data_IF_462342905982
#
_entry.id   IF_462342905982
#
_cell.length_a   1.000
_cell.length_b   1.000
_cell.length_c   1.000
_cell.angle_alpha   90.00
_cell.angle_beta   90.00
_cell.angle_gamma   90.00
#
_symmetry.space_group_name_H-M   'P 1'
#
loop_
_entity.id
_entity.type
_entity.pdbx_description
1 polymer ?
#
# COMPACT_ATOMS: atom_id res chain seq x y z
N UNK A 1 -21.47 -15.65 6.35
CA UNK A 1 -21.39 -14.32 7.08
C UNK A 1 -21.74 -13.13 5.58
N UNK A 2 -22.90 -12.50 5.52
CA UNK A 2 -23.55 -11.86 4.60
C UNK A 2 -22.27 -10.30 4.03
N UNK A 3 -21.41 -9.74 4.94
CA UNK A 3 -20.26 -9.31 4.69
C UNK A 3 -19.45 -9.82 3.94
N UNK A 4 -18.96 -10.70 4.00
CA UNK A 4 -17.80 -11.36 3.12
C UNK A 4 -18.67 -12.05 2.01
N UNK A 5 -19.65 -12.26 1.85
CA UNK A 5 -20.10 -12.61 0.36
C UNK A 5 -20.66 -11.43 -0.29
N UNK A 6 -20.82 -10.35 0.22
CA UNK A 6 -20.97 -8.89 -0.24
C UNK A 6 -19.43 -8.54 -0.87
N UNK A 7 -18.53 -8.79 -0.15
CA UNK A 7 -16.80 -8.35 -0.65
C UNK A 7 -16.11 -9.76 -1.81
N UNK A 8 -17.13 -11.05 -1.73
CA UNK A 8 -16.71 -11.36 -2.75
C UNK A 8 -17.42 -11.30 -4.08
N UNK A 9 -18.96 -11.09 -3.98
CA UNK A 9 -19.44 -10.46 -5.27
C UNK A 9 -18.98 -9.71 -6.19
N UNK A 10 -18.91 -8.33 -5.15
CA UNK A 10 -18.46 -7.05 -5.58
C UNK A 10 -16.77 -7.06 -6.44
N UNK A 11 -16.34 -7.84 -6.01
CA UNK A 11 -14.74 -7.62 -6.22
C UNK A 11 -14.81 -7.98 -8.55
N UNK A 12 -15.77 -8.40 -8.97
CA UNK A 12 -15.18 -8.17 -10.37
C UNK A 12 -15.79 -6.61 -10.53
N UNK A 13 -17.08 -5.91 -9.50
CA UNK A 13 -16.91 -4.41 -10.32
C UNK A 13 -15.95 -3.24 -9.67
N UNK A 14 -15.49 -4.06 -8.25
CA UNK A 14 -13.61 -3.25 -7.87
C UNK A 14 -13.43 -3.49 -9.28
N UNK A 15 -12.56 -4.64 -9.77
CA UNK A 15 -11.58 -4.75 -10.53
C UNK A 15 -11.48 -4.07 -12.33
N UNK A 16 -12.94 -3.99 -12.51
CA UNK A 16 -13.12 -3.04 -13.96
C UNK A 16 -13.24 -1.79 -13.40
N UNK A 17 -13.48 -1.34 -12.60
CA UNK A 17 -13.73 0.33 -11.83
C UNK A 17 -12.17 0.54 -12.14
N UNK A 18 -11.37 -0.30 -11.15
CA UNK A 18 -9.67 -0.10 -10.93
C UNK A 18 -9.28 0.15 -12.53
N UNK A 19 -9.62 -1.15 -12.70
CA UNK A 19 -8.82 -1.33 -14.34
C UNK A 19 -9.20 -0.20 -15.17
N UNK A 20 -10.48 0.60 -15.59
CA UNK A 20 -10.68 1.76 -16.01
C UNK A 20 -9.87 2.92 -16.07
N UNK A 21 -10.28 3.25 -14.59
CA UNK A 21 -9.42 4.09 -13.85
C UNK A 21 -7.82 4.26 -14.13
N UNK A 22 -7.05 2.90 -14.12
CA UNK A 22 -5.81 2.80 -14.57
C UNK A 22 -5.42 3.41 -15.79
N UNK A 23 -6.40 2.67 -16.61
CA UNK A 23 -6.06 3.01 -18.14
C UNK A 23 -6.37 4.39 -18.65
N UNK A 24 -7.50 5.14 -18.07
CA UNK A 24 -7.68 6.45 -18.40
C UNK A 24 -6.84 7.24 -18.36
N UNK A 25 -5.97 6.92 -17.50
CA UNK A 25 -4.92 7.93 -16.67
C UNK A 25 -3.87 7.84 -17.76
N UNK A 26 -2.95 6.03 -17.71
CA UNK A 26 -1.88 5.69 -18.62
C UNK A 26 -2.25 6.33 -19.93
N UNK A 27 -3.20 5.95 -20.76
CA UNK A 27 -3.41 6.79 -21.92
C UNK A 27 -3.34 8.54 -22.59
N UNK A 28 -3.91 9.22 -20.94
CA UNK A 28 -3.74 10.33 -21.19
C UNK A 28 -2.09 11.17 -20.86
N UNK A 29 -2.34 12.07 -21.74
CA UNK A 29 -1.06 12.73 -21.70
C UNK A 29 -0.82 13.74 -20.60
N UNK A 30 -0.13 14.27 -19.42
CA UNK A 30 0.07 14.92 -18.30
C UNK A 30 -0.83 16.38 -18.58
N UNK A 31 -0.79 17.23 -19.45
CA UNK A 31 -1.64 17.97 -19.89
C UNK A 31 -3.14 17.61 -19.49
N UNK A 32 -3.50 16.48 -20.12
CA UNK A 32 -4.73 15.96 -20.47
C UNK A 32 -5.21 15.70 -18.50
N UNK A 33 -4.46 15.06 -18.29
CA UNK A 33 -4.38 14.45 -16.74
C UNK A 33 -5.02 15.96 -15.82
N UNK A 34 -4.21 16.97 -15.69
CA UNK A 34 -4.45 17.81 -15.34
C UNK A 34 -5.67 18.73 -15.55
N UNK A 35 -6.16 18.55 -17.02
CA UNK A 35 -7.43 19.25 -17.33
C UNK A 35 -8.51 18.18 -16.48
N UNK A 36 -8.19 16.85 -16.34
CA UNK A 36 -9.54 16.03 -16.27
C UNK A 36 -9.42 16.09 -14.33
N UNK A 37 -8.63 16.49 -13.67
CA UNK A 37 -8.75 16.74 -12.66
C UNK A 37 -8.74 18.13 -11.99
N UNK A 38 -8.74 19.23 -12.85
CA UNK A 38 -9.72 20.18 -12.47
C UNK A 38 -11.18 20.29 -12.67
N UNK A 39 -11.47 21.63 -11.90
CA UNK A 39 -13.10 21.95 -11.46
C UNK A 39 -13.74 22.33 -12.18
N UNK A 40 -13.50 22.95 -13.07
CA UNK A 40 -14.12 23.76 -14.71
C UNK A 40 -14.14 23.06 -15.36
N UNK A 41 -14.94 21.52 -15.21
CA UNK A 41 -15.07 20.77 -16.47
C UNK A 41 -14.87 20.47 -17.58
N UNK A 42 -14.08 19.88 -18.21
CA UNK A 42 -14.29 19.14 -19.63
C UNK A 42 -15.22 17.86 -19.20
N UNK A 43 -16.15 17.52 -20.49
CA UNK A 43 -16.79 16.24 -20.36
C UNK A 43 -15.83 14.75 -19.76
N UNK A 44 -14.51 15.25 -20.12
CA UNK A 44 -13.97 13.74 -20.01
C UNK A 44 -13.63 13.89 -18.24
N UNK A 45 -13.15 14.57 -18.37
CA UNK A 45 -13.28 15.08 -16.61
C UNK A 45 -14.47 15.09 -15.70
N UNK A 46 -15.81 14.98 -15.77
CA UNK A 46 -16.81 14.86 -15.67
C UNK A 46 -16.91 13.28 -15.48
N UNK A 47 -16.43 12.50 -16.67
CA UNK A 47 -16.75 11.37 -16.95
C UNK A 47 -15.29 10.50 -15.79
N UNK A 48 -14.64 10.97 -15.79
CA UNK A 48 -13.29 10.61 -14.66
C UNK A 48 -13.76 10.78 -13.19
N UNK A 49 -14.44 11.86 -12.91
CA UNK A 49 -14.34 11.90 -11.39
C UNK A 49 -16.13 11.17 -11.36
N UNK A 50 -16.71 10.59 -11.93
CA UNK A 50 -17.91 10.03 -11.96
C UNK A 50 -17.22 8.41 -12.02
N UNK A 51 -16.55 8.23 -12.66
CA UNK A 51 -15.91 6.53 -12.81
C UNK A 51 -15.18 6.50 -11.32
N UNK A 52 -14.10 7.66 -10.75
CA UNK A 52 -13.75 7.59 -9.58
C UNK A 52 -14.70 7.67 -8.51
N UNK A 53 -15.88 8.73 -8.52
CA UNK A 53 -16.52 8.16 -7.56
C UNK A 53 -17.06 6.99 -7.15
N UNK A 54 -18.06 5.96 -8.24
CA UNK A 54 -18.20 4.84 -8.38
C UNK A 54 -17.02 4.14 -8.12
N UNK A 55 -15.65 4.18 -7.76
CA UNK A 55 -14.69 3.47 -7.05
C UNK A 55 -14.76 3.55 -6.15
N UNK A 56 -14.23 4.43 -5.55
CA UNK A 56 -14.50 5.43 -4.10
C UNK A 56 -15.72 4.47 -3.25
N UNK A 57 -17.05 4.58 -3.77
CA UNK A 57 -18.21 3.64 -3.45
C UNK A 57 -17.82 2.54 -3.03
N UNK A 58 -17.90 1.61 -4.07
CA UNK A 58 -17.14 0.32 -4.31
C UNK A 58 -16.17 0.11 -3.21
N UNK A 59 -15.11 0.63 -2.97
CA UNK A 59 -13.61 0.49 -2.33
C UNK A 59 -14.28 0.48 -0.76
N UNK A 60 -15.27 1.27 -0.10
CA UNK A 60 -16.07 1.32 0.92
C UNK A 60 -16.43 0.09 1.03
N UNK A 61 -16.91 -0.76 0.64
CA UNK A 61 -17.24 -2.15 1.14
C UNK A 61 -15.74 -3.06 1.46
N UNK A 62 -14.86 -2.88 1.07
CA UNK A 62 -13.66 -3.51 1.47
C UNK A 62 -12.42 -2.92 2.76
N UNK A 63 -12.69 -1.79 2.55
CA UNK A 63 -12.13 -0.80 3.62
C UNK A 63 -13.03 0.47 3.63
N UNK A 64 -12.87 0.99 5.10
CA UNK A 64 -13.68 2.40 5.32
C UNK A 64 -13.24 3.07 5.95
N UNK A 65 -11.88 3.01 6.63
CA UNK A 65 -11.33 3.43 7.52
C UNK A 65 -9.46 4.34 6.95
N UNK A 66 -8.92 2.76 6.22
CA UNK A 66 -7.98 2.89 5.92
C UNK A 66 -7.81 2.88 4.49
N UNK A 67 -7.14 3.89 3.73
CA UNK A 67 -6.80 4.43 2.35
C UNK A 67 -6.76 3.23 1.73
N UNK A 68 -5.90 2.06 2.09
CA UNK A 68 -5.54 0.89 1.02
C UNK A 68 -6.42 -0.14 2.08
N UNK A 69 -6.35 -1.06 0.97
CA UNK A 69 -7.16 -2.43 1.29
C UNK A 69 -5.76 -3.51 1.66
N UNK A 70 -6.14 -3.71 2.72
CA UNK A 70 -5.14 -4.77 3.33
C UNK A 70 -6.47 -6.51 3.07
N UNK A 71 -5.28 -7.08 2.12
CA UNK A 71 -6.29 -8.37 1.92
C UNK A 71 -6.42 -9.27 2.45
N UNK A 72 -5.27 -9.34 3.27
CA UNK A 72 -5.55 -10.20 4.03
C UNK A 72 -6.03 -10.25 5.46
N UNK A 73 -5.78 -8.86 5.85
CA UNK A 73 -6.66 -8.43 6.98
C UNK A 73 -8.80 -8.58 6.88
N UNK A 74 -8.93 -8.53 5.42
CA UNK A 74 -10.50 -9.02 5.03
C UNK A 74 -10.45 -10.33 4.44
N UNK A 75 -9.45 -11.00 4.89
CA UNK A 75 -9.93 -12.87 4.45
C UNK A 75 -9.94 -13.03 3.06
N UNK A 76 -9.12 -12.35 1.81
CA UNK A 76 -9.07 -12.41 0.74
C UNK A 76 -7.33 -13.38 0.63
N UNK A 77 -7.23 -14.61 0.88
CA UNK A 77 -6.28 -15.51 0.59
C UNK A 77 -6.01 -16.22 -0.71
N UNK A 78 -7.22 -15.90 -2.01
CA UNK A 78 -6.76 -16.87 -3.21
C UNK A 78 -6.26 -15.51 -3.75
N UNK A 79 -4.74 -16.16 -4.70
CA UNK A 79 -4.11 -15.18 -5.37
C UNK A 79 -5.12 -14.32 -7.06
N UNK A 80 -6.33 -14.98 -7.28
CA UNK A 80 -6.55 -14.27 -7.95
C UNK A 80 -7.13 -12.73 -7.39
N UNK A 81 -8.35 -12.75 -5.98
CA UNK A 81 -8.99 -11.93 -5.02
C UNK A 81 -7.47 -10.83 -4.89
N UNK A 82 -6.63 -11.34 -4.15
CA UNK A 82 -5.16 -10.91 -4.10
C UNK A 82 -4.99 -9.72 -5.23
N UNK A 83 -4.70 -9.92 -6.25
CA UNK A 83 -4.17 -9.17 -7.03
C UNK A 83 -5.85 -8.45 -7.33
N UNK A 84 -6.73 -8.71 -7.27
CA UNK A 84 -7.54 -7.62 -7.53
C UNK A 84 -7.51 -6.59 -6.43
N UNK A 85 -7.18 -6.93 -5.44
CA UNK A 85 -7.45 -6.04 -4.12
C UNK A 85 -5.74 -5.23 -4.69
N UNK A 86 -4.58 -5.25 -4.73
CA UNK A 86 -3.62 -5.17 -4.86
C UNK A 86 -4.04 -4.12 -6.46
N UNK A 87 -4.61 -4.31 -7.74
CA UNK A 87 -4.98 -3.57 -8.55
C UNK A 87 -5.74 -1.84 -8.11
N UNK A 88 -6.88 -2.33 -7.31
CA UNK A 88 -7.66 -1.73 -6.83
C UNK A 88 -6.98 -0.29 -5.70
N UNK A 89 -5.94 -0.88 -5.11
CA UNK A 89 -4.81 -0.56 -4.33
C UNK A 89 -4.15 0.72 -5.39
N UNK A 90 -3.51 0.08 -6.56
CA UNK A 90 -2.74 0.97 -7.48
C UNK A 90 -3.66 1.48 -7.86
N UNK A 91 -5.01 1.72 -8.10
CA UNK A 91 -5.95 2.80 -8.86
C UNK A 91 -6.27 4.52 -7.58
N UNK A 92 -6.45 3.42 -5.86
CA UNK A 92 -6.40 4.45 -5.21
C UNK A 92 -5.03 5.52 -5.04
N UNK A 93 -3.87 4.60 -5.26
CA UNK A 93 -2.83 5.57 -5.52
C UNK A 93 -2.48 6.57 -6.43
N UNK A 94 -2.62 5.84 -7.69
CA UNK A 94 -2.47 6.92 -9.15
C UNK A 94 -3.68 7.90 -8.64
N UNK A 95 -4.41 8.05 -8.41
CA UNK A 95 -5.96 8.85 -8.25
C UNK A 95 -5.26 10.21 -7.17
N UNK A 96 -4.91 9.16 -5.76
CA UNK A 96 -4.28 10.46 -4.88
C UNK A 96 -3.06 11.15 -5.63
N UNK A 97 -1.99 11.03 -6.54
CA UNK A 97 -0.93 11.44 -6.22
C UNK A 97 -1.17 12.10 -7.47
N UNK A 98 -1.94 12.13 -8.60
CA UNK A 98 -2.56 13.18 -9.70
C UNK A 98 -3.95 13.92 -9.57
N UNK A 99 -4.80 13.61 -8.67
CA UNK A 99 -5.78 15.02 -8.16
C UNK A 99 -6.15 14.83 -6.69
N UNK A 100 -6.56 13.60 -6.67
CA UNK A 100 -7.76 14.05 -4.98
C UNK A 100 -6.63 14.52 -4.21
N UNK A 101 -5.53 14.32 -3.38
CA UNK A 101 -4.60 14.29 -2.65
C UNK A 101 -5.77 13.87 -1.38
N UNK A 102 -6.15 12.75 -1.00
CA UNK A 102 -7.23 12.13 -0.40
C UNK A 102 -6.47 11.78 0.84
N UNK A 103 -5.21 11.38 -0.11
CA UNK A 103 -4.32 10.13 1.06
C UNK A 103 -2.70 10.69 1.44
N UNK A 104 -2.66 11.07 3.02
CA UNK A 104 -1.19 11.91 3.23
C UNK A 104 -0.25 11.11 2.28
N UNK A 105 0.70 11.34 2.36
CA UNK A 105 2.34 11.58 1.89
C UNK A 105 2.57 9.75 3.01
N UNK A 106 2.71 9.52 4.14
CA UNK A 106 2.85 9.14 4.70
C UNK A 106 2.20 7.92 4.58
N UNK A 107 1.36 7.66 4.57
CA UNK A 107 0.26 6.15 3.72
C UNK A 107 0.99 5.62 2.14
N UNK A 108 0.87 7.01 1.53
CA UNK A 108 1.43 6.16 0.32
C UNK A 108 2.71 5.60 0.63
N UNK A 109 3.30 6.52 1.11
CA UNK A 109 5.16 5.63 1.47
C UNK A 109 4.59 4.38 1.90
N UNK A 110 3.88 4.08 3.35
CA UNK A 110 3.95 2.47 3.71
C UNK A 110 3.56 1.82 3.01
N UNK A 111 2.55 1.75 2.21
CA UNK A 111 1.90 1.26 1.02
C UNK A 111 2.34 0.36 -0.32
N UNK A 112 3.21 1.62 -1.00
CA UNK A 112 4.44 1.79 -1.81
C UNK A 112 4.66 0.11 -2.30
N UNK A 113 5.73 -0.44 -1.32
CA UNK A 113 5.75 -1.77 -1.89
C UNK A 113 4.98 -2.58 -1.25
N UNK A 114 3.75 -2.75 -0.99
CA UNK A 114 2.59 -3.52 -0.86
C UNK A 114 2.00 -3.38 -2.24
N UNK A 115 2.06 -2.28 -2.82
CA UNK A 115 1.08 -1.88 -3.78
C UNK A 115 1.45 -2.05 -5.25
N UNK A 116 3.11 -1.88 -5.23
CA UNK A 116 3.88 -1.76 -6.58
C UNK A 116 4.40 -2.92 -6.58
N UNK A 117 5.04 -3.88 -5.87
CA UNK A 117 5.73 -5.18 -5.52
C UNK A 117 5.05 -6.22 -4.98
N UNK A 118 4.40 -7.30 -5.78
CA UNK A 118 3.98 -8.13 -5.38
C UNK A 118 4.65 -9.01 -4.18
N UNK A 119 4.64 -9.78 -3.79
CA UNK A 119 4.97 -10.65 -2.53
C UNK A 119 5.79 -11.93 -3.38
N UNK A 120 7.07 -11.77 -2.84
CA UNK A 120 7.91 -12.73 -3.81
C UNK A 120 8.67 -11.84 -5.23
N UNK A 121 8.19 -10.80 -5.61
CA UNK A 121 8.63 -10.58 -6.82
C UNK A 121 10.16 -9.13 -6.49
N UNK A 122 10.83 -8.93 -7.00
CA UNK A 122 12.09 -8.04 -6.70
C UNK A 122 11.62 -6.48 -7.76
N UNK A 123 12.03 -5.68 -6.82
CA UNK A 123 11.77 -4.16 -7.02
C UNK A 123 12.61 -3.56 -8.33
N UNK A 124 11.49 -3.65 -9.23
CA UNK A 124 12.03 -2.72 -10.44
C UNK A 124 12.88 -1.28 -10.46
N UNK A 125 14.00 -1.25 -11.28
CA UNK A 125 14.55 0.01 -11.27
C UNK A 125 13.41 1.12 -11.40
N UNK A 126 12.44 1.40 -11.99
CA UNK A 126 10.89 2.32 -12.33
C UNK A 126 10.75 2.53 -11.12
N UNK A 127 10.27 1.24 -10.22
CA UNK A 127 9.58 1.52 -8.82
C UNK A 127 10.38 1.73 -8.06
N UNK A 128 12.06 1.36 -8.03
CA UNK A 128 12.91 2.19 -7.08
C UNK A 128 12.88 3.85 -7.11
N UNK A 129 13.00 3.93 -8.37
CA UNK A 129 13.08 5.35 -9.12
C UNK A 129 11.72 6.18 -8.18
N UNK A 130 10.70 5.90 -8.66
CA UNK A 130 9.58 6.77 -7.85
C UNK A 130 9.38 6.50 -6.43
N UNK A 131 9.80 5.15 -5.50
CA UNK A 131 10.20 5.02 -4.28
C UNK A 131 10.45 6.04 -3.85
N UNK A 132 11.98 6.19 -4.67
CA UNK A 132 13.11 7.35 -4.20
C UNK A 132 12.26 8.81 -3.61
N UNK A 133 11.83 9.14 -5.12
CA UNK A 133 11.27 10.90 -4.78
C UNK A 133 9.88 10.86 -4.22
N UNK A 134 9.09 9.80 -4.18
CA UNK A 134 7.78 9.59 -3.13
C UNK A 134 8.73 9.64 -1.51
N UNK A 135 9.46 9.01 -1.09
CA UNK A 135 9.90 9.21 0.10
C UNK A 135 10.59 10.68 0.13
N UNK A 136 11.00 10.89 -0.94
CA UNK A 136 11.46 12.60 -0.73
C UNK A 136 10.23 13.42 -0.83
N UNK A 137 9.32 13.67 -1.24
CA UNK A 137 8.08 14.29 -1.00
C UNK A 137 7.32 14.27 0.44
N UNK A 138 7.36 13.09 0.95
CA UNK A 138 7.20 12.85 2.14
C UNK A 138 7.36 13.39 2.97
N UNK A 139 9.24 13.39 2.88
CA UNK A 139 10.00 14.10 3.95
C UNK A 139 9.96 15.60 3.87
N UNK A 140 9.54 16.44 2.69
CA UNK A 140 9.72 17.49 2.58
C UNK A 140 8.17 18.41 2.92
N UNK A 141 7.12 17.16 2.91
CA UNK A 141 5.76 17.51 3.19
C UNK A 141 5.68 17.41 4.92
N UNK A 142 6.06 16.79 5.72
CA UNK A 142 6.52 16.52 6.60
C UNK A 142 7.57 17.90 7.70
N UNK A 143 8.28 17.76 7.14
CA UNK A 143 9.10 19.52 7.36
C UNK A 143 8.46 20.61 7.15
N UNK A 144 7.65 21.18 6.31
CA UNK A 144 6.88 21.85 6.10
C UNK A 144 5.67 21.67 6.90
N UNK A 145 5.08 21.10 7.35
CA UNK A 145 4.08 20.89 7.93
C UNK A 145 4.20 20.18 9.61
N UNK A 146 5.54 19.79 9.88
CA UNK A 146 5.59 19.09 11.48
C UNK A 146 6.78 19.74 11.66
N UNK A 147 7.05 20.27 13.37
CA UNK A 147 8.32 20.57 13.63
C UNK A 147 8.61 19.47 14.74
N UNK A 148 8.69 18.44 13.81
CA UNK A 148 9.47 17.06 14.13
C UNK A 148 10.85 17.32 13.76
N UNK A 149 12.02 16.47 14.56
CA UNK A 149 13.02 16.07 14.39
C UNK A 149 13.18 15.49 12.56
N UNK A 150 14.02 16.25 11.91
CA UNK A 150 14.58 16.06 10.82
C UNK A 150 15.30 14.85 10.78
N UNK A 151 16.30 14.47 11.04
CA UNK A 151 17.00 13.43 11.39
C UNK A 151 15.90 12.01 11.46
N UNK A 152 14.57 12.18 12.91
CA UNK A 152 13.90 11.12 12.81
C UNK A 152 12.95 10.65 11.84
N UNK A 153 13.09 11.62 11.29
CA UNK A 153 11.80 11.76 10.09
C UNK A 153 12.53 10.88 8.72
N UNK A 154 14.12 11.26 8.67
CA UNK A 154 14.98 10.76 7.62
C UNK A 154 14.47 9.31 7.71
N UNK A 155 15.20 8.54 9.43
CA UNK A 155 15.65 7.69 9.93
C UNK A 155 14.01 6.57 9.98
N UNK A 156 13.01 7.08 9.62
CA UNK A 156 11.71 6.53 9.28
C UNK A 156 11.59 6.33 8.42
N UNK A 157 11.96 6.96 7.00
CA UNK A 157 11.78 7.29 5.83
C UNK A 157 13.12 6.72 5.09
N UNK A 158 14.06 6.63 5.83
CA UNK A 158 14.91 5.83 4.90
C UNK A 158 15.91 5.07 6.09
N UNK A 159 14.95 4.23 6.35
CA UNK A 159 16.38 2.90 7.52
C UNK A 159 17.05 2.41 7.18
N UNK A 160 17.58 1.78 8.01
CA UNK A 160 19.21 1.56 7.85
C UNK A 160 19.34 -0.25 7.18
N UNK A 161 17.99 -0.52 7.63
CA UNK A 161 17.77 -1.97 7.43
C UNK A 161 17.04 -2.15 6.10
N UNK A 162 16.13 -1.17 5.66
CA UNK A 162 15.63 -1.06 4.00
C UNK A 162 15.96 -2.23 3.10
N UNK A 163 17.43 -2.96 2.87
CA UNK A 163 17.75 -3.87 2.38
C UNK A 163 17.25 -4.97 3.47
N UNK A 164 17.25 -5.18 4.86
CA UNK A 164 16.81 -6.65 5.14
C UNK A 164 15.29 -6.29 4.85
N UNK A 165 14.63 -5.22 4.80
CA UNK A 165 13.07 -5.29 4.57
C UNK A 165 12.93 -5.39 3.48
N UNK A 166 13.51 -5.09 1.91
CA UNK A 166 13.28 -5.64 1.12
C UNK A 166 13.46 -7.01 0.80
N UNK A 167 14.55 -7.64 1.37
CA UNK A 167 14.78 -8.82 1.09
C UNK A 167 13.77 -9.57 2.08
N UNK A 168 13.03 -9.77 2.78
CA UNK A 168 12.15 -10.45 3.62
C UNK A 168 10.66 -10.30 2.50
N UNK A 169 10.90 -9.44 2.09
CA UNK A 169 9.71 -9.58 0.89
C UNK A 169 9.77 -10.92 -0.49
N UNK A 170 11.06 -11.17 -0.30
CA UNK A 170 11.31 -12.35 -1.46
C UNK A 170 12.37 -13.61 -0.95
N UNK A 171 11.53 -14.05 -0.14
CA UNK A 171 12.69 -14.85 0.61
C UNK A 171 13.51 -16.01 0.33
N UNK A 172 13.27 -16.10 -1.38
CA UNK A 172 13.50 -17.36 -2.32
C UNK A 172 14.97 -16.59 -2.56
N UNK A 173 15.34 -14.99 -2.75
CA UNK A 173 16.77 -14.99 -3.23
C UNK A 173 17.54 -14.66 -2.12
N UNK A 174 19.09 -14.86 -2.82
CA UNK A 174 19.93 -15.40 -1.82
C UNK A 174 20.58 -13.95 -1.35
N UNK A 175 20.17 -13.18 -2.50
CA UNK A 175 21.06 -11.65 -2.07
C UNK A 175 20.06 -10.58 -2.92
N UNK A 176 20.27 -9.07 -2.64
CA UNK A 176 19.62 -8.35 -3.54
C UNK A 176 20.00 -8.21 -4.89
N UNK A 177 18.83 -7.82 -5.90
CA UNK A 177 19.00 -7.66 -7.56
C UNK A 177 20.05 -6.56 -7.37
N UNK A 178 20.68 -6.11 -8.93
CA UNK A 178 20.97 -4.91 -9.13
C UNK A 178 20.34 -3.51 -8.72
N UNK A 179 19.11 -3.94 -9.59
CA UNK A 179 17.92 -2.51 -9.18
C UNK A 179 17.71 -2.50 -7.78
N UNK A 180 17.75 -3.16 -6.75
CA UNK A 180 17.19 -3.32 -5.62
C UNK A 180 18.63 -2.59 -5.12
N UNK A 181 20.12 -3.31 -5.10
CA UNK A 181 20.92 -2.65 -4.86
C UNK A 181 21.31 -1.22 -5.21
N UNK A 182 20.84 -1.16 -6.22
CA UNK A 182 20.92 1.04 -6.90
C UNK A 182 20.31 1.91 -6.14
N UNK A 183 18.85 0.69 -5.83
CA UNK A 183 17.85 1.47 -5.35
C UNK A 183 17.90 1.76 -3.86
N UNK A 184 18.79 1.10 -2.60
CA UNK A 184 19.52 1.22 -1.57
C UNK A 184 20.82 2.19 -1.42
N UNK A 185 22.00 2.35 -2.67
CA UNK A 185 22.41 2.82 -2.99
C UNK A 185 22.14 4.48 -3.08
N UNK A 186 21.35 4.93 -3.75
CA UNK A 186 20.76 5.61 -3.71
C UNK A 186 19.55 6.38 -3.15
N UNK A 187 19.38 5.55 -2.18
CA UNK A 187 18.41 5.87 -1.11
C UNK A 187 19.48 6.39 0.26
N UNK A 188 20.23 5.94 0.05
CA UNK A 188 21.56 5.91 1.64
C UNK A 188 22.00 7.74 0.91
N UNK A 189 22.22 7.61 -0.26
CA UNK A 189 23.12 8.97 -0.75
C UNK A 189 22.19 10.06 -0.65
N UNK A 190 20.60 9.43 -0.84
CA UNK A 190 19.68 10.62 -0.71
C UNK A 190 19.15 11.49 0.96
N UNK A 191 19.52 10.30 1.25
CA UNK A 191 19.34 10.65 2.76
C UNK A 191 20.36 11.46 3.20
N UNK A 192 21.66 11.40 2.76
CA UNK A 192 22.78 11.68 3.25
C UNK A 192 22.90 13.16 2.37
N UNK A 193 22.75 13.53 1.43
CA UNK A 193 22.01 14.89 1.15
C UNK A 193 21.15 15.62 1.44
N UNK A 194 19.91 14.93 2.14
CA UNK A 194 18.71 15.80 2.62
C UNK A 194 19.14 16.45 3.90
N UNK A 195 19.38 15.44 4.79
CA UNK A 195 20.58 15.83 6.41
C UNK A 195 21.60 16.75 5.79
N UNK A 196 22.54 17.31 4.69
CA UNK A 196 23.70 17.85 4.57
C UNK A 196 22.58 19.47 4.72
N UNK A 197 22.29 19.54 4.33
CA UNK A 197 21.30 20.55 4.15
C UNK A 197 20.89 21.55 4.99
N UNK A 198 21.47 22.81 5.10
CA UNK A 198 21.31 24.02 5.89
C UNK A 198 20.05 24.37 6.65
N UNK A 199 19.71 24.21 7.77
CA UNK A 199 18.54 24.56 8.74
C UNK A 199 17.92 26.15 8.40
N UNK A 200 18.64 26.82 7.80
CA UNK A 200 17.94 28.09 7.57
C UNK A 200 16.69 28.16 6.68
N UNK A 201 15.18 28.78 7.16
CA UNK A 201 14.67 29.23 6.67
C UNK A 201 14.47 29.28 5.19
N UNK A 202 15.84 29.65 4.65
CA UNK A 202 15.58 30.17 3.14
C UNK A 202 15.81 28.33 2.66
N UNK A 203 16.83 27.82 2.92
CA UNK A 203 17.16 26.32 2.52
C UNK A 203 15.35 25.47 2.72
N UNK A 204 14.69 25.52 3.58
CA UNK A 204 13.86 24.87 3.65
C UNK A 204 12.50 25.52 2.84
N UNK A 205 12.75 26.54 2.60
CA UNK A 205 11.91 27.03 1.28
C UNK A 205 12.61 26.99 -0.33
N UNK A 206 13.50 26.32 -0.13
CA UNK A 206 14.33 26.04 -1.16
C UNK A 206 14.29 24.45 -1.88
N UNK A 207 14.17 23.82 -0.47
CA UNK A 207 14.15 22.30 -0.94
C UNK A 207 12.72 22.04 -1.90
N UNK A 208 11.63 22.50 -1.57
CA UNK A 208 10.93 22.41 -2.32
C UNK A 208 10.57 22.51 -3.99
N UNK A 209 11.57 23.88 -4.12
CA UNK A 209 11.61 24.00 -5.18
C UNK A 209 12.62 23.44 -6.42
N UNK A 210 13.49 22.91 -5.21
CA UNK A 210 15.08 21.78 -5.88
C UNK A 210 13.68 20.81 -6.25
N UNK A 211 12.86 20.35 -5.84
CA UNK A 211 12.00 18.91 -5.66
C UNK A 211 11.16 19.23 -5.77
N UNK A 212 10.64 19.64 -6.83
CA UNK A 212 9.21 20.15 -7.54
C UNK A 212 7.68 19.01 -7.36
N UNK A 213 7.11 19.24 -6.70
CA UNK A 213 5.60 18.17 -6.79
C UNK A 213 5.29 18.33 -8.38
N UNK A 214 5.58 19.11 -8.98
CA UNK A 214 4.82 18.87 -10.62
C UNK A 214 6.10 18.29 -11.33
N UNK A 215 7.02 18.01 -11.33
CA UNK A 215 7.94 17.54 -11.46
C UNK A 215 7.83 15.78 -10.90
N UNK A 216 7.91 15.61 -9.95
CA UNK A 216 7.67 13.87 -9.33
C UNK A 216 6.12 13.53 -9.92
N UNK A 217 4.77 14.20 -10.31
CA UNK A 217 3.26 13.84 -10.74
C UNK A 217 3.53 13.27 -12.09
N UNK A 218 4.78 14.57 -13.02
CA UNK A 218 4.87 14.55 -14.35
C UNK A 218 5.30 12.96 -14.66
N UNK A 219 6.54 13.01 -14.25
CA UNK A 219 7.31 11.58 -13.62
C UNK A 219 6.65 10.45 -13.61
N UNK A 220 5.99 10.31 -12.73
CA UNK A 220 5.09 9.43 -11.95
C UNK A 220 3.96 9.02 -12.88
N UNK A 221 3.29 10.26 -13.90
CA UNK A 221 2.30 9.63 -14.66
C UNK A 221 3.24 9.10 -15.99
N UNK A 222 4.57 9.51 -16.17
CA UNK A 222 5.07 8.86 -17.51
C UNK A 222 5.30 7.03 -16.95
N UNK A 223 5.53 7.01 -15.95
CA UNK A 223 6.49 5.57 -15.52
C UNK A 223 5.00 4.46 -15.59
N UNK A 224 3.90 5.41 -15.00
CA UNK A 224 2.86 4.28 -15.11
C UNK A 224 2.31 4.00 -16.55
N UNK A 225 2.68 4.96 -17.50
CA UNK A 225 1.98 5.37 -18.98
C UNK A 225 2.49 3.72 -19.78
N UNK A 226 3.93 4.01 -19.41
CA UNK A 226 5.02 3.07 -20.31
C UNK A 226 4.95 1.65 -18.98
N UNK A 227 4.49 1.69 -18.16
CA UNK A 227 4.80 0.02 -17.72
C UNK A 227 3.41 -0.12 -17.12
N UNK A 228 2.29 0.07 -17.31
CA UNK A 228 0.74 -0.02 -17.49
C UNK A 228 0.61 -1.72 -18.03
N UNK A 229 1.35 -2.33 -18.46
CA UNK A 229 0.88 -3.27 -18.97
C UNK A 229 1.29 -4.37 -17.97
N UNK A 230 2.53 -4.27 -17.48
CA UNK A 230 3.30 -4.77 -16.30
C UNK A 230 3.02 -4.76 -14.99
N UNK A 231 2.35 -3.92 -14.77
CA UNK A 231 1.49 -3.03 -13.33
C UNK A 231 -0.34 -3.68 -13.50
N UNK A 232 -0.38 -3.88 -14.59
CA UNK A 232 -2.03 -4.95 -14.83
C UNK A 232 -1.91 -6.22 -14.97
N UNK A 233 -0.73 -6.87 -15.25
CA UNK A 233 -0.74 -8.19 -15.53
C UNK A 233 0.62 -8.93 -14.78
N UNK A 234 0.66 -8.78 -13.63
CA UNK A 234 2.10 -9.39 -12.92
C UNK A 234 1.77 -11.36 -13.25
N UNK A 235 2.31 -11.31 -14.04
CA UNK A 235 2.98 -13.15 -14.30
C UNK A 235 3.11 -13.63 -12.99
N UNK A 236 1.52 -14.30 -13.22
CA UNK A 236 1.88 -15.57 -12.06
C UNK A 236 3.56 -15.97 -12.20
N UNK A 237 4.01 -16.47 -10.71
CA UNK A 237 5.18 -17.08 -10.08
C UNK A 237 5.33 -18.65 -11.04
N UNK A 238 5.50 -18.56 -11.61
CA UNK A 238 5.71 -20.45 -12.05
C UNK A 238 6.72 -20.43 -11.42
N UNK A 239 6.40 -21.69 -10.30
CA UNK A 239 6.90 -22.38 -9.67
C UNK A 239 8.04 -23.29 -11.00
N UNK A 240 9.02 -22.46 -11.14
CA UNK A 240 10.55 -22.72 -11.93
C UNK A 240 11.01 -24.16 -11.27
N UNK A 241 10.02 -25.34 -11.77
CA UNK A 241 10.84 -26.80 -11.61
C UNK A 241 12.12 -26.19 -12.56
N UNK A 242 13.25 -26.40 -11.41
CA UNK A 242 14.54 -26.31 -11.82
C UNK A 242 15.02 -27.34 -13.17
N UNK A 243 14.82 -27.26 -14.17
CA UNK A 243 15.21 -28.13 -15.50
C UNK A 243 16.49 -27.26 -16.07
N UNK A 244 17.24 -27.08 -15.32
CA UNK A 244 18.52 -26.50 -16.24
C UNK A 244 18.80 -27.97 -17.91
N UNK A 245 18.75 -27.50 -19.01
CA UNK A 245 19.41 -27.04 -19.82
C UNK A 245 19.88 -26.19 -20.79
N UNK A 246 21.03 -25.36 -20.75
CA UNK A 246 21.12 -23.95 -21.15
C UNK A 246 21.45 -25.08 -22.94
N UNK A 247 21.33 -23.87 -23.76
CA UNK A 247 22.23 -23.84 -25.03
C UNK A 247 22.02 -22.57 -25.79
N UNK A 248 23.41 -21.77 -25.62
CA UNK A 248 23.88 -20.41 -26.49
C UNK A 248 22.77 -19.83 -27.33
N UNK A 249 23.27 -18.56 -27.30
CA UNK A 249 22.75 -16.97 -28.10
C UNK A 249 23.52 -17.62 -29.81
N UNK A 250 22.77 -17.01 -30.87
CA UNK A 250 23.50 -16.64 -32.10
C UNK A 250 22.53 -15.63 -32.35
N UNK A 251 23.30 -14.13 -32.55
CA UNK A 251 22.33 -13.13 -33.65
C UNK A 251 22.16 -12.95 -34.88
N UNK A 252 21.17 -12.05 -35.39
CA UNK A 252 21.23 -11.35 -36.77
C UNK A 252 20.16 -12.06 -37.70
N UNK A 253 19.50 -11.17 -37.79
CA UNK A 253 19.28 -10.38 -39.56
C UNK A 253 17.70 -11.35 -40.62
N UNK A 254 17.00 -10.29 -40.81
CA UNK A 254 16.48 -9.84 -41.74
C UNK A 254 15.64 -10.73 -43.10
N UNK A 255 14.41 -10.57 -43.18
CA UNK A 255 13.83 -11.40 -44.62
C UNK A 255 12.41 -11.44 -44.65
N UNK A 256 12.10 -10.23 -45.71
CA UNK A 256 10.81 -10.67 -46.03
C UNK A 256 9.74 -11.88 -46.10
N UNK A 257 8.44 -11.73 -46.49
CA UNK A 257 7.62 -12.27 -47.29
C UNK A 257 5.96 -12.39 -47.02
N UNK A 258 5.00 -11.61 -47.52
CA UNK A 258 3.79 -12.14 -47.99
C UNK A 258 3.00 -13.23 -47.19
N UNK A 259 1.93 -12.31 -46.79
CA UNK A 259 0.06 -12.51 -47.31
C UNK A 259 -1.08 -13.01 -46.81
N UNK A 260 -2.06 -12.20 -46.74
CA UNK A 260 -3.64 -11.89 -46.68
C UNK A 260 -4.00 -13.11 -46.28
N UNK A 261 -5.16 -13.03 -45.58
CA UNK A 261 -6.17 -14.05 -44.87
C UNK A 261 -7.12 -13.53 -43.75
N UNK A 262 -8.19 -12.59 -44.18
CA UNK A 262 -9.05 -12.81 -43.52
C UNK A 262 -9.85 -13.62 -43.06
N UNK A 263 -10.93 -13.27 -41.61
CA UNK A 263 -11.88 -14.28 -41.47
C UNK A 263 -12.54 -12.91 -40.11
N UNK A 264 -14.02 -12.49 -39.95
CA UNK A 264 -14.63 -12.16 -39.55
C UNK A 264 -15.58 -13.07 -38.66
N UNK A 265 -15.65 -12.95 -36.87
CA UNK A 265 -16.70 -13.43 -36.79
C UNK A 265 -17.02 -13.01 -35.31
N UNK A 266 -17.93 -11.90 -35.00
CA UNK A 266 -19.61 -12.29 -34.76
C UNK A 266 -19.89 -12.26 -33.44
N UNK A 267 -20.22 -11.23 -32.70
CA UNK A 267 -21.43 -11.49 -32.05
C UNK A 267 -21.72 -12.10 -30.52
N UNK A 268 -22.19 -11.46 -29.98
CA UNK A 268 -22.79 -11.88 -28.80
C UNK A 268 -24.17 -12.28 -28.88
N UNK A 269 -24.52 -13.52 -27.74
CA UNK A 269 -25.69 -13.60 -27.60
C UNK A 269 -26.27 -12.87 -26.46
N UNK A 270 -27.29 -12.56 -26.15
CA UNK A 270 -28.18 -11.27 -24.81
C UNK A 270 -28.78 -12.33 -23.73
N UNK A 271 -28.28 -11.70 -22.83
CA UNK A 271 -29.05 -12.43 -21.69
C UNK A 271 -30.78 -12.94 -22.03
N UNK A 272 -31.38 -13.93 -21.67
CA UNK A 272 -32.53 -14.77 -21.15
C UNK A 272 -33.13 -14.88 -19.93
N UNK A 273 -34.17 -14.10 -19.21
CA UNK A 273 -34.80 -14.76 -18.09
C UNK A 273 -35.91 -14.73 -18.31
N UNK A 274 -35.73 -16.47 -17.52
CA UNK A 274 -37.01 -17.28 -17.09
C UNK A 274 -36.49 -17.51 -15.68
N UNK A 275 -37.70 -17.86 -14.32
CA UNK A 275 -37.60 -17.94 -13.51
C UNK A 275 -38.39 -19.34 -12.96
N UNK A 276 -38.09 -20.25 -12.40
CA UNK A 276 -38.91 -20.96 -11.46
C UNK A 276 -37.83 -21.57 -10.14
N UNK A 277 -38.89 -21.38 -9.15
CA UNK A 277 -38.87 -22.00 -7.63
C UNK A 277 -38.97 -23.75 -7.52
N UNK A 278 -37.90 -24.44 -6.27
CA UNK A 278 -37.75 -25.46 -5.72
C UNK A 278 -37.18 -25.67 -4.17
N UNK A 279 -38.42 -25.49 -3.94
CA UNK A 279 -38.37 -26.17 -2.30
C UNK A 279 -37.41 -27.13 -1.57
N UNK A 280 -36.40 -27.16 -0.63
CA UNK A 280 -36.44 -27.80 0.79
C UNK A 280 -35.39 -29.29 0.71
N UNK A 281 -34.85 -29.20 1.54
CA UNK A 281 -33.95 -30.18 2.50
C UNK A 281 -33.40 -29.60 3.81
N UNK A 282 -33.43 -29.83 5.14
CA UNK A 282 -33.30 -29.35 6.54
C UNK A 282 -31.73 -30.43 6.93
N UNK A 283 -30.90 -30.14 7.53
CA UNK A 283 -30.52 -30.79 8.15
C UNK A 283 -29.22 -30.42 9.21
N UNK A 284 -29.68 -30.22 10.57
CA UNK A 284 -28.94 -29.99 11.88
C UNK A 284 -28.02 -28.93 12.22
N UNK A 285 -27.87 -27.64 13.23
CA UNK A 285 -27.47 -27.51 13.96
C UNK A 285 -26.99 -28.00 14.67
N UNK A 286 -25.51 -27.80 15.27
CA UNK A 286 -25.22 -26.81 16.29
C UNK A 286 -23.55 -25.96 16.16
N UNK A 287 -23.51 -24.66 17.40
CA UNK A 287 -23.80 -24.23 18.09
C UNK A 287 -23.13 -22.79 17.45
N UNK A 288 -23.85 -21.52 18.29
CA UNK A 288 -23.04 -20.29 17.95
C UNK A 288 -21.95 -19.61 18.17
N UNK A 289 -21.53 -18.26 17.60
CA UNK A 289 -20.50 -17.15 17.86
C UNK A 289 -19.30 -17.72 17.22
N UNK A 290 -18.94 -16.28 16.65
CA UNK A 290 -18.47 -15.18 17.06
C UNK A 290 -18.48 -13.17 16.12
N UNK A 291 -19.25 -12.99 16.36
CA UNK A 291 -19.14 -11.56 15.41
C UNK A 291 -17.94 -11.10 15.69
N UNK A 292 -17.31 -10.45 14.38
CA UNK A 292 -15.94 -9.52 14.86
C UNK A 292 -16.30 -8.50 15.28
N UNK A 293 -16.76 -8.12 16.08
CA UNK A 293 -16.94 -6.91 17.22
C UNK A 293 -15.52 -6.62 17.33
N UNK A 294 -15.12 -5.45 17.87
CA UNK A 294 -13.70 -4.58 17.76
C UNK A 294 -13.29 -5.29 19.18
N UNK A 295 -12.68 -6.13 18.95
CA UNK A 295 -11.94 -7.34 19.86
C UNK A 295 -11.49 -6.11 21.51
N UNK A 296 -12.33 -5.94 22.63
CA UNK A 296 -11.80 -5.35 23.18
C UNK A 296 -10.20 -5.53 24.18
N UNK A 297 -9.46 -4.68 24.39
CA UNK A 297 -8.52 -5.22 25.13
C UNK A 297 -8.32 -5.63 26.33
N UNK A 298 -7.96 -6.78 26.77
CA UNK A 298 -8.20 -7.64 27.83
C UNK A 298 -7.16 -7.23 29.07
N UNK A 299 -7.38 -7.41 30.34
CA UNK A 299 -6.19 -6.42 30.76
C UNK A 299 -4.84 -7.38 31.14
N UNK A 300 -4.92 -8.60 30.81
CA UNK A 300 -3.22 -9.23 30.57
C UNK A 300 -2.76 -8.58 29.38
N UNK A 301 -3.50 -8.40 27.97
CA UNK A 301 -3.14 -7.33 27.25
C UNK A 301 -2.17 -6.29 27.27
N UNK A 302 -3.28 -5.07 28.25
CA UNK A 302 -2.63 -4.45 28.79
C UNK A 302 -1.43 -4.57 29.87
N UNK A 303 -1.41 -5.34 30.50
CA UNK A 303 -0.17 -5.36 31.42
C UNK A 303 0.63 -5.79 30.45
N UNK A 304 0.59 -6.65 29.79
CA UNK A 304 1.76 -7.30 29.09
C UNK A 304 2.55 -5.88 28.11
N UNK A 305 1.44 -4.65 27.39
CA UNK A 305 2.20 -4.25 26.90
C UNK A 305 3.19 -2.91 27.65
N UNK A 306 2.53 -2.52 29.00
CA UNK A 306 2.91 -1.73 30.12
C UNK A 306 4.37 -2.34 30.17
N UNK A 307 4.34 -3.90 30.47
CA UNK A 307 5.65 -4.51 31.21
C UNK A 307 6.75 -4.56 29.78
N UNK A 308 6.21 -4.55 28.79
CA UNK A 308 6.77 -4.34 27.33
C UNK A 308 7.77 -3.12 27.25
N UNK A 309 6.79 -1.65 27.39
CA UNK A 309 6.99 -0.44 27.15
C UNK A 309 8.21 -0.63 28.67
N UNK A 310 8.12 -1.01 30.07
CA UNK A 310 8.80 -0.88 30.63
C UNK A 310 10.49 -1.48 30.32
N UNK A 311 10.26 -2.80 29.87
CA UNK A 311 11.28 -3.54 29.02
C UNK A 311 12.93 -2.87 28.54
N UNK A 312 11.64 -2.66 27.33
CA UNK A 312 12.33 -1.78 26.15
C UNK A 312 13.08 -0.34 26.64
N UNK A 313 12.49 0.11 27.64
CA UNK A 313 12.78 1.57 27.71
C UNK A 313 12.18 2.31 27.19
N UNK A 314 11.04 2.67 26.42
CA UNK A 314 10.55 3.49 25.49
C UNK A 314 9.45 2.39 24.36
N UNK A 315 9.11 3.25 23.25
CA UNK A 315 8.05 2.94 22.19
C UNK A 315 8.09 1.98 21.30
N UNK A 316 9.59 0.59 21.77
CA UNK A 316 10.06 -0.15 20.51
C UNK A 316 9.40 -0.87 20.36
N UNK A 317 7.66 -0.96 19.65
CA UNK A 317 6.65 -1.69 19.47
C UNK A 317 6.99 -2.89 18.51
N UNK A 318 7.99 -2.61 17.94
CA UNK A 318 8.35 -4.04 17.26
C UNK A 318 9.26 -5.42 17.96
N UNK A 319 10.11 -4.61 19.29
CA UNK A 319 10.63 -5.28 20.42
C UNK A 319 9.52 -6.30 21.02
N UNK A 320 8.99 -5.22 21.65
CA UNK A 320 7.42 -5.31 22.22
C UNK A 320 6.79 -6.58 21.94
N UNK A 321 6.17 -6.62 20.53
CA UNK A 321 5.69 -8.10 19.62
C UNK A 321 6.80 -8.74 19.55
N UNK A 322 8.37 -8.75 19.54
CA UNK A 322 9.10 -9.91 19.62
C UNK A 322 9.02 -10.37 20.89
N UNK A 323 8.64 -9.63 22.10
CA UNK A 323 9.06 -9.99 23.43
C UNK A 323 7.51 -11.11 23.58
N UNK A 324 6.42 -10.09 23.34
CA UNK A 324 4.79 -10.75 23.99
C UNK A 324 3.84 -11.19 22.62
N UNK A 325 4.39 -11.10 21.16
CA UNK A 325 3.48 -11.20 20.25
C UNK A 325 3.27 -12.74 19.29
N UNK A 326 3.54 -12.71 18.75
CA UNK A 326 3.14 -14.26 17.93
C UNK A 326 4.97 -15.04 18.09
N UNK A 327 4.91 -16.01 18.69
CA UNK A 327 6.49 -16.52 18.74
C UNK A 327 7.33 -15.58 20.05
N UNK A 328 6.78 -15.00 20.81
CA UNK A 328 7.22 -14.13 21.67
C UNK A 328 7.91 -15.00 22.97
N UNK A 329 9.07 -14.39 23.01
CA UNK A 329 10.04 -14.98 23.93
C UNK A 329 9.83 -14.93 25.73
N UNK A 330 8.16 -14.33 25.82
CA UNK A 330 8.13 -13.91 27.55
C UNK A 330 6.65 -14.54 27.00
N UNK A 331 5.62 -14.34 26.04
CA UNK A 331 4.71 -14.55 26.22
C UNK A 331 3.90 -14.46 24.93
N UNK A 332 2.83 -15.11 24.70
CA UNK A 332 2.27 -14.86 22.98
C UNK A 332 0.50 -14.06 23.24
N UNK A 333 0.63 -13.46 24.36
CA UNK A 333 -0.54 -12.52 24.77
C UNK A 333 -1.21 -11.25 23.92
N UNK A 334 -0.03 -10.65 23.02
CA UNK A 334 0.16 -9.72 22.08
C UNK A 334 0.03 -10.41 20.96
N UNK A 335 -0.41 -11.72 20.57
CA UNK A 335 -0.19 -12.09 19.21
C UNK A 335 -0.80 -11.93 17.83
N UNK A 336 -2.23 -11.56 18.57
CA UNK A 336 -3.21 -10.93 17.27
C UNK A 336 -3.31 -9.53 17.50
N UNK A 337 -1.97 -8.55 17.96
CA UNK A 337 -1.66 -7.37 18.22
C UNK A 337 -1.12 -6.93 17.06
N UNK A 338 -1.17 -5.87 16.77
CA UNK A 338 0.28 -5.07 15.83
C UNK A 338 0.39 -4.10 16.31
N UNK A 339 1.87 -3.19 15.47
CA UNK A 339 2.26 -2.23 16.22
C UNK A 339 1.72 -1.07 16.53
N UNK A 340 0.90 -0.93 15.29
CA UNK A 340 -0.06 0.25 15.29
C UNK A 340 -1.37 0.72 16.49
N UNK A 341 -2.04 -0.98 16.53
CA UNK A 341 -2.80 -1.05 18.32
C UNK A 341 -1.95 -0.86 19.36
N UNK A 342 -0.91 -1.50 19.23
CA UNK A 342 0.08 -1.10 20.78
C UNK A 342 0.32 0.31 20.77
N UNK A 343 0.33 1.20 19.72
CA UNK A 343 0.72 2.30 19.85
C UNK A 343 -0.70 3.19 19.82
N UNK A 344 -1.45 3.09 19.64
CA UNK A 344 -2.86 3.41 19.71
C UNK A 344 -3.62 3.11 21.00
N UNK A 345 -3.12 1.83 21.61
CA UNK A 345 -3.21 1.44 22.55
C UNK A 345 -2.87 2.36 23.81
N UNK A 346 -1.66 1.95 23.83
CA UNK A 346 -0.58 2.96 25.00
C UNK A 346 -1.07 5.00 24.84
N UNK A 347 -1.43 5.04 23.64
CA UNK A 347 -1.77 6.83 23.33
C UNK A 347 -2.91 6.93 24.03
N UNK A 348 -4.19 6.06 23.86
CA UNK A 348 -5.26 5.51 24.56
C UNK A 348 -5.17 5.77 26.24
N UNK A 349 -4.49 4.83 26.81
CA UNK A 349 -3.99 4.57 28.14
C UNK A 349 -3.35 6.03 29.02
N UNK A 350 -2.96 6.73 27.97
CA UNK A 350 -1.64 7.85 28.76
C UNK A 350 -2.61 8.52 28.68
N UNK A 351 -4.04 9.25 27.87
CA UNK A 351 -5.06 10.22 27.38
C UNK A 351 -6.07 9.84 29.04
N UNK A 352 -6.47 8.86 29.29
CA UNK A 352 -7.12 8.10 30.36
C UNK A 352 -6.40 8.33 31.62
N UNK A 353 -5.39 8.27 31.72
CA UNK A 353 -4.24 8.92 32.90
C UNK A 353 -4.60 10.26 33.32
N UNK A 354 -4.40 10.95 31.91
CA UNK A 354 -4.26 12.21 32.11
C UNK A 354 -5.36 13.28 32.45
N UNK A 355 -6.90 12.15 31.70
CA UNK A 355 -8.45 12.71 32.27
C UNK A 355 -8.72 12.07 33.17
N UNK A 356 -8.46 11.14 34.07
CA UNK A 356 -9.24 10.53 35.23
C UNK A 356 -7.95 11.30 36.52
N UNK A 357 -6.83 12.22 35.96
CA UNK A 357 -6.09 12.61 37.35
C UNK A 357 -5.57 12.10 37.87
N UNK A 358 -4.91 10.67 37.13
CA UNK A 358 -3.83 9.77 37.90
C UNK A 358 -2.90 10.12 37.23
N UNK A 359 -1.45 10.14 38.29
CA UNK A 359 -0.30 9.62 37.51
C UNK A 359 0.24 8.72 36.56
N UNK A 360 0.66 9.69 35.47
CA UNK A 360 1.07 8.66 34.37
C UNK A 360 2.30 7.56 34.23
N UNK A 361 2.16 6.59 34.35
CA UNK A 361 3.56 5.50 34.44
C UNK A 361 4.74 5.92 33.91
N UNK A 362 5.44 5.66 34.20
CA UNK A 362 7.15 6.12 33.90
C UNK A 362 7.02 5.76 31.82
N UNK A 363 6.64 4.71 32.15
CA UNK A 363 6.43 3.87 30.84
C UNK A 363 6.10 4.23 29.64
N UNK A 364 4.78 5.26 30.18
CA UNK A 364 3.96 5.79 29.27
C UNK A 364 4.50 7.42 28.85
N UNK A 365 5.51 7.46 29.49
CA UNK A 365 6.18 9.11 29.52
C UNK A 365 6.86 9.07 27.95
N UNK A 366 7.25 8.19 27.44
CA UNK A 366 8.17 8.09 26.25
C UNK A 366 7.31 8.22 25.39
N UNK A 367 5.70 7.73 24.95
CA UNK A 367 4.91 8.03 24.23
C UNK A 367 4.89 9.08 23.41
N UNK A 368 5.16 9.97 22.51
CA UNK A 368 4.90 11.41 22.15
C UNK A 368 3.61 10.84 20.86
N UNK A 369 3.23 11.97 20.72
CA UNK A 369 2.18 12.11 19.42
C UNK A 369 0.97 13.19 19.99
N UNK A 370 0.46 13.93 19.36
CA UNK A 370 -0.70 14.92 19.41
C UNK A 370 -1.76 14.25 20.06
N UNK A 371 -2.04 14.70 21.78
CA UNK A 371 -3.29 14.25 22.19
C UNK A 371 -4.63 14.89 21.67
N UNK A 372 -4.94 14.26 20.88
CA UNK A 372 -6.52 15.16 20.02
C UNK A 372 -7.52 14.88 21.46
N UNK A 373 -7.74 15.63 21.58
CA UNK A 373 -8.84 16.45 23.14
C UNK A 373 -9.73 15.70 22.64
#
# INVERSE_FOLDING_TARGET
>A
DAGMHLKIQSLPILDNLATQLIHTISKASYPQIQDMMRTDGSEDGQAYRTLKNLFDQTRKVYSRETPFIDAIAIQMFQPAQQEIIRKANIATFISSILGAHDVSFFHLNEFFMETFVPLGHRLLKWQGAIYLELKTQTYISALMNSDGNPEEMLEELFPPDLDAQILTRHPDAPSLSPSEQDFIDRSRARKSYLLAEPRTEENMRELPKKYQWSDFVREFASCIAKNVDGIMNVPARSQATSNSKGVNAIADINGQSGNAGHAALSAVPNLGVNGKSGDGSAGKKPPAAVSTVRQPWTKPEEDALLSGLERVNGPHWSQILALYGRGGSVSEVLKDRNQVQLKDKARNLKLWYLKTGKEVPPALRGVTGELRK
#
